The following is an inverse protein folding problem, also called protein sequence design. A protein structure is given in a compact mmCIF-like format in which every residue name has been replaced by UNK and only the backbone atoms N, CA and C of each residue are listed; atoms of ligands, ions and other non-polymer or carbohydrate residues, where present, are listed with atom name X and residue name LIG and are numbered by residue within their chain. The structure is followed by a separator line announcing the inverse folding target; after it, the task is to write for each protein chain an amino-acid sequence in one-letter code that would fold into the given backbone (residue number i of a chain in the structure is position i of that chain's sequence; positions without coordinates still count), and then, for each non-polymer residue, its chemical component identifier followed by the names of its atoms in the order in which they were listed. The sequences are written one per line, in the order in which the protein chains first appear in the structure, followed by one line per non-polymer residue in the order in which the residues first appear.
data_IF_871931910302
#
_entry.id   IF_871931910302
#
_cell.length_a   1.000
_cell.length_b   1.000
_cell.length_c   1.000
_cell.angle_alpha   90.00
_cell.angle_beta   90.00
_cell.angle_gamma   90.00
#
_symmetry.space_group_name_H-M   'P 1'
#
loop_
_entity.id
_entity.type
_entity.pdbx_description
1 polymer ?
#
# COMPACT_ATOMS: atom_id res chain seq x y z
N UNK A 1 -2.86 5.88 4.61
CA UNK A 1 -1.83 5.05 4.94
C UNK A 1 -1.65 3.97 3.27
N UNK A 2 -0.37 4.44 2.80
CA UNK A 2 -0.18 4.47 1.78
C UNK A 2 -0.23 2.85 0.68
N UNK A 3 -0.78 2.50 0.19
CA UNK A 3 -1.30 1.40 -0.33
C UNK A 3 0.00 0.18 -1.01
N UNK A 4 1.46 1.40 -0.87
CA UNK A 4 2.72 0.81 -1.33
C UNK A 4 3.21 -0.17 -0.12
N UNK A 5 3.03 0.37 1.02
CA UNK A 5 3.77 -0.12 2.25
C UNK A 5 3.49 -1.69 2.01
N UNK A 6 1.96 -2.09 2.32
CA UNK A 6 1.74 -3.46 2.51
C UNK A 6 2.53 -4.24 1.28
N UNK A 7 1.86 -4.04 0.09
CA UNK A 7 2.66 -4.49 -1.41
C UNK A 7 3.72 -5.08 -1.03
N UNK A 8 4.67 -3.48 -0.72
CA UNK A 8 6.41 -3.94 -0.53
C UNK A 8 6.53 -5.05 0.47
N UNK A 9 6.06 -5.05 1.64
CA UNK A 9 6.16 -6.17 2.58
C UNK A 9 5.72 -7.31 2.51
N UNK A 10 5.11 -7.57 1.42
CA UNK A 10 4.42 -9.33 0.87
C UNK A 10 5.57 -9.31 -0.13
N UNK A 11 6.60 -8.78 -0.80
CA UNK A 11 7.31 -8.98 -0.95
C UNK A 11 8.40 -9.03 -0.66
N UNK A 12 8.50 -8.74 -0.13
CA UNK A 12 10.04 -8.21 0.97
C UNK A 12 9.61 -10.13 1.84
N UNK A 13 8.45 -9.77 2.42
CA UNK A 13 8.59 -11.34 2.71
C UNK A 13 8.29 -12.72 1.57
N UNK A 14 7.98 -12.69 0.23
CA UNK A 14 8.70 -13.68 -0.63
C UNK A 14 10.09 -13.52 -0.79
N UNK A 15 10.59 -12.72 -0.71
CA UNK A 15 12.53 -12.53 -0.79
C UNK A 15 12.74 -13.16 0.59
N UNK A 16 12.53 -13.40 1.59
CA UNK A 16 12.97 -13.86 2.54
C UNK A 16 13.16 -15.31 2.74
N UNK A 17 11.68 -15.56 2.01
CA UNK A 17 11.17 -17.27 1.97
C UNK A 17 12.13 -18.16 0.71
N UNK A 18 11.99 -17.26 -0.02
CA UNK A 18 12.84 -17.73 -1.04
C UNK A 18 14.14 -16.78 -1.84
N UNK A 19 14.75 -16.56 -1.42
CA UNK A 19 15.84 -15.30 -1.70
C UNK A 19 15.97 -15.18 -3.04
N UNK A 20 16.08 -16.52 -3.88
CA UNK A 20 16.53 -16.81 -5.43
C UNK A 20 15.50 -16.13 -6.24
N UNK A 21 14.09 -15.71 -5.88
CA UNK A 21 13.16 -14.88 -6.50
C UNK A 21 13.63 -13.70 -6.75
N UNK A 22 14.60 -13.07 -5.88
CA UNK A 22 15.40 -11.54 -6.47
C UNK A 22 15.43 -11.52 -8.07
N UNK A 23 15.90 -12.89 -8.34
CA UNK A 23 16.62 -12.80 -9.73
C UNK A 23 15.41 -12.62 -11.06
N UNK A 24 14.32 -12.58 -10.30
CA UNK A 24 12.77 -12.45 -11.59
C UNK A 24 12.91 -11.31 -11.44
N UNK A 25 13.43 -9.87 -10.92
CA UNK A 25 13.11 -8.59 -10.75
C UNK A 25 14.62 -8.06 -10.60
N UNK A 26 14.29 -6.94 -11.62
CA UNK A 26 15.24 -5.76 -11.25
C UNK A 26 15.43 -4.37 -10.57
N UNK A 27 16.20 -4.55 -9.54
CA UNK A 27 16.30 -2.81 -8.92
C UNK A 27 15.69 -1.67 -9.73
N UNK A 28 15.71 -1.39 -10.94
CA UNK A 28 15.38 -0.32 -11.96
C UNK A 28 13.93 -0.36 -11.68
N UNK A 29 13.31 -1.62 -11.86
CA UNK A 29 11.76 -1.60 -11.66
C UNK A 29 10.92 -1.02 -10.31
N UNK A 30 12.10 -0.76 -9.35
CA UNK A 30 11.48 -0.15 -8.59
C UNK A 30 11.91 1.84 -8.18
N UNK A 31 12.82 2.14 -9.12
CA UNK A 31 13.39 3.42 -8.92
C UNK A 31 12.66 4.53 -8.66
N UNK A 32 11.41 4.66 -9.61
CA UNK A 32 9.96 5.27 -9.44
C UNK A 32 9.33 5.73 -8.05
N UNK A 33 9.21 4.44 -7.01
CA UNK A 33 8.25 4.43 -5.95
C UNK A 33 9.31 4.79 -4.80
N UNK A 34 8.22 5.73 -4.32
CA UNK A 34 9.05 6.32 -2.59
C UNK A 34 8.08 6.09 -1.13
N UNK A 35 8.95 5.13 -0.29
CA UNK A 35 8.18 4.76 1.04
C UNK A 35 9.51 3.53 1.78
N UNK A 36 9.60 4.18 2.92
CA UNK A 36 10.56 2.98 3.58
C UNK A 36 10.66 1.73 3.48
N UNK A 37 9.24 0.98 3.37
CA UNK A 37 9.48 -0.50 2.80
C UNK A 37 9.68 -0.75 1.71
N UNK A 38 9.93 0.18 0.58
CA UNK A 38 9.79 0.09 -1.20
C UNK A 38 11.66 -0.07 -0.89
N UNK A 39 12.06 1.30 -0.09
CA UNK A 39 13.54 1.55 0.22
C UNK A 39 13.88 0.06 0.58
N UNK A 40 13.57 -0.31 1.52
CA UNK A 40 13.66 -1.57 2.23
C UNK A 40 13.86 -2.98 1.09
N UNK A 41 12.75 -2.97 0.57
CA UNK A 41 12.82 -4.20 -0.64
C UNK A 41 14.06 -3.54 -1.72
N UNK A 42 14.03 -2.46 -2.24
CA UNK A 42 14.93 -2.65 -2.93
C UNK A 42 16.74 -2.81 -2.23
N UNK A 43 16.79 -2.51 -1.46
CA UNK A 43 18.29 -2.85 -0.54
C UNK A 43 18.31 -4.17 -0.37
N UNK A 44 16.90 -4.85 -0.20
CA UNK A 44 17.37 -6.34 0.13
C UNK A 44 17.68 -7.00 -1.62
N UNK A 45 16.88 -6.67 -2.40
CA UNK A 45 17.27 -7.19 -3.99
C UNK A 45 18.39 -6.70 -4.24
N UNK A 46 19.41 -5.76 -3.74
CA UNK A 46 20.62 -5.22 -4.59
C UNK A 46 21.97 -5.98 -3.73
N UNK A 47 21.11 -6.45 -2.26
CA UNK A 47 22.21 -7.46 -1.53
C UNK A 47 21.98 -8.66 -2.17
N UNK A 48 21.02 -9.29 -2.26
CA UNK A 48 20.33 -10.42 -2.94
C UNK A 48 21.44 -10.91 -4.28
N UNK A 49 20.98 -9.45 -5.07
CA UNK A 49 21.90 -9.76 -6.36
C UNK A 49 23.60 -9.76 -6.30
N UNK A 50 24.06 -8.89 -5.12
CA UNK A 50 25.63 -8.88 -4.63
C UNK A 50 26.11 -10.30 -4.82
N UNK A 51 25.17 -10.96 -3.01
CA UNK A 51 25.19 -12.04 -2.61
C UNK A 51 24.14 -13.47 -2.65
N UNK A 52 23.92 -13.79 -4.25
CA UNK A 52 22.94 -14.67 -4.12
C UNK A 52 22.66 -16.13 -3.32
N UNK A 53 24.10 -16.49 -2.68
CA UNK A 53 24.49 -17.21 -1.66
C UNK A 53 23.76 -17.00 -0.23
N UNK A 54 23.03 -15.98 -0.39
CA UNK A 54 22.53 -15.38 1.21
C UNK A 54 20.94 -15.72 1.62
N UNK A 55 21.22 -16.53 2.71
CA UNK A 55 19.64 -16.90 2.97
C UNK A 55 19.31 -16.00 4.09
N UNK A 56 17.79 -16.36 4.62
CA UNK A 56 17.19 -15.86 5.44
C UNK A 56 17.84 -15.14 6.08
N UNK A 57 18.44 -16.02 6.77
CA UNK A 57 19.00 -15.77 8.32
C UNK A 57 20.32 -14.83 7.84
N UNK A 58 20.94 -14.61 6.84
CA UNK A 58 22.23 -13.67 6.59
C UNK A 58 21.40 -12.49 6.66
N UNK A 59 20.41 -12.65 5.76
CA UNK A 59 19.49 -11.43 5.38
C UNK A 59 18.72 -10.52 6.91
N UNK A 60 18.91 -11.41 8.07
CA UNK A 60 17.89 -10.96 9.02
C UNK A 60 19.06 -10.36 9.94
N UNK A 61 19.91 -11.25 10.05
CA UNK A 61 21.51 -10.67 10.49
C UNK A 61 22.06 -9.66 10.12
N UNK A 62 21.34 -9.13 8.63
CA UNK A 62 22.73 -7.78 7.88
C UNK A 62 21.79 -6.74 8.91
N UNK A 63 20.19 -7.06 9.22
CA UNK A 63 19.55 -5.20 9.44
C UNK A 63 18.85 -6.26 11.16
N UNK A 64 20.10 -6.81 11.73
CA UNK A 64 19.62 -6.74 13.29
C UNK A 64 19.80 -5.56 14.26
N UNK A 65 19.22 -5.37 14.98
CA UNK A 65 19.20 -4.56 15.54
C UNK A 65 18.75 -2.97 15.03
N UNK A 66 18.15 -3.29 14.06
CA UNK A 66 17.54 -1.97 13.34
C UNK A 66 15.79 -2.01 13.04
N UNK A 67 15.07 -0.99 13.19
CA UNK A 67 13.71 -0.82 13.48
C UNK A 67 12.99 -1.65 11.78
N UNK A 68 13.95 -1.58 10.72
CA UNK A 68 13.94 -2.85 9.53
C UNK A 68 13.96 -3.91 9.66
N UNK A 69 14.81 -4.72 10.49
CA UNK A 69 15.13 -5.61 11.16
C UNK A 69 14.02 -6.51 12.00
N UNK A 70 13.22 -5.71 12.77
CA UNK A 70 12.46 -6.13 13.35
C UNK A 70 11.14 -6.30 12.70
N UNK A 71 10.69 -5.50 11.95
CA UNK A 71 9.84 -5.54 10.56
C UNK A 71 10.02 -7.10 9.97
N UNK A 72 11.80 -7.13 9.14
CA UNK A 72 11.82 -8.38 8.47
C UNK A 72 11.46 -9.82 9.34
N UNK A 73 12.01 -9.81 10.55
CA UNK A 73 11.86 -11.08 11.68
C UNK A 73 10.29 -11.17 11.65
N UNK A 74 9.62 -10.22 11.81
CA UNK A 74 8.30 -10.50 11.92
C UNK A 74 7.34 -10.95 10.40
N UNK A 75 7.79 -10.19 9.19
CA UNK A 75 7.26 -10.47 8.18
C UNK A 75 7.90 -11.79 8.22
N UNK A 76 9.26 -12.51 8.20
CA UNK A 76 9.70 -14.08 7.95
C UNK A 76 8.89 -14.86 9.01
N UNK A 77 8.54 -14.54 10.39
CA UNK A 77 7.49 -15.42 11.18
C UNK A 77 5.90 -15.25 10.57
N UNK A 78 5.71 -14.43 10.24
CA UNK A 78 4.30 -14.49 9.24
C UNK A 78 4.45 -15.22 7.65
N UNK A 79 5.39 -15.74 7.18
CA UNK A 79 5.22 -16.16 6.29
C UNK A 79 5.43 -17.24 6.20
N UNK A 80 6.07 -17.92 7.07
CA UNK A 80 6.09 -19.74 7.01
C UNK A 80 4.87 -20.60 7.25
N UNK A 81 3.79 -19.35 7.23
CA UNK A 81 2.33 -20.55 6.77
C UNK A 81 2.07 -20.73 5.63
N UNK A 82 2.90 -20.52 4.54
CA UNK A 82 2.54 -19.90 3.05
C UNK A 82 2.84 -21.18 2.36
N UNK A 83 2.32 -21.95 1.54
CA UNK A 83 2.89 -23.48 0.92
C UNK A 83 3.75 -22.95 -0.07
N UNK A 84 4.88 -23.68 -0.47
CA UNK A 84 5.88 -22.88 -1.09
C UNK A 84 5.77 -23.47 -2.64
N UNK A 85 4.14 -23.46 -2.86
CA UNK A 85 3.96 -23.71 -4.74
C UNK A 85 3.38 -22.28 -4.93
N UNK A 86 4.27 -21.36 -5.99
CA UNK A 86 3.69 -20.48 -6.30
C UNK A 86 3.93 -19.10 -6.02
N UNK A 87 5.42 -18.81 -4.95
CA UNK A 87 5.92 -18.40 -4.40
C UNK A 87 6.26 -17.31 -5.48
N UNK A 88 7.01 -18.04 -6.98
CA UNK A 88 7.68 -17.18 -8.10
C UNK A 88 6.77 -16.50 -8.45
N UNK A 89 5.46 -17.01 -8.82
CA UNK A 89 3.92 -16.32 -9.37
C UNK A 89 3.94 -15.20 -8.59
N UNK A 90 3.35 -15.10 -7.41
CA UNK A 90 2.40 -14.46 -6.40
C UNK A 90 3.67 -13.25 -5.99
N UNK A 91 5.03 -13.64 -5.96
CA UNK A 91 6.11 -12.49 -6.33
C UNK A 91 6.18 -11.42 -7.57
N UNK A 92 6.06 -12.45 -8.69
CA UNK A 92 6.20 -11.66 -10.19
C UNK A 92 4.92 -10.97 -10.22
N UNK A 93 3.57 -11.52 -9.62
CA UNK A 93 2.17 -10.82 -9.72
C UNK A 93 2.32 -9.37 -8.64
N UNK A 94 3.13 -9.19 -7.81
CA UNK A 94 3.08 -8.06 -6.69
C UNK A 94 4.35 -7.34 -7.42
N UNK A 95 5.20 -7.63 -7.74
CA UNK A 95 6.16 -6.23 -8.41
C UNK A 95 5.43 -6.28 -9.54
N UNK A 96 4.70 -6.64 -10.41
CA UNK A 96 4.01 -6.40 -11.59
C UNK A 96 2.59 -5.34 -11.05
N UNK A 97 2.16 -5.35 -10.19
CA UNK A 97 1.33 -4.40 -9.05
C UNK A 97 1.81 -3.47 -9.19
N UNK A 98 3.09 -3.77 -8.15
CA UNK A 98 4.26 -2.24 -7.54
C UNK A 98 4.78 -1.51 -8.95
N UNK A 99 4.86 -1.89 -10.20
CA UNK A 99 5.31 -1.96 -11.39
C UNK A 99 4.89 -0.77 -12.52
N UNK A 100 3.01 -1.96 -12.58
CA UNK A 100 2.27 -1.74 -13.42
C UNK A 100 0.91 -0.41 -12.56
N UNK A 101 0.14 -0.91 -12.04
CA UNK A 101 -0.89 -0.36 -11.48
C UNK A 101 -0.95 0.74 -10.79
N UNK A 102 0.28 1.51 -10.10
CA UNK A 102 0.68 2.33 -9.25
C UNK A 102 1.04 3.57 -10.30
N UNK A 103 1.67 3.86 -10.87
CA UNK A 103 1.77 5.24 -11.71
C UNK A 103 0.44 5.39 -11.89
N UNK A 104 -0.48 4.63 -12.56
CA UNK A 104 -2.02 4.93 -12.19
C UNK A 104 -2.75 5.11 -11.41
N UNK A 105 -2.30 4.37 -10.73
CA UNK A 105 -3.10 4.53 -9.05
C UNK A 105 -2.91 5.86 -8.51
N UNK A 106 -1.67 6.20 -8.66
CA UNK A 106 -0.99 7.72 -8.09
C UNK A 106 -1.64 8.82 -8.39
N UNK A 107 -1.79 8.50 -9.56
CA UNK A 107 -2.13 9.66 -10.54
C UNK A 107 -3.79 10.02 -10.31
N UNK A 108 -4.30 9.09 -10.11
CA UNK A 108 -5.65 8.59 -9.62
C UNK A 108 -6.22 9.20 -8.17
N UNK A 109 -5.70 8.41 -7.54
CA UNK A 109 -5.67 8.92 -5.54
C UNK A 109 -4.96 10.65 -5.47
N UNK A 110 -3.90 10.91 -6.44
CA UNK A 110 -3.55 12.45 -6.27
C UNK A 110 -4.69 13.20 -6.86
N UNK A 111 -5.13 12.72 -7.91
CA UNK A 111 -6.85 13.44 -8.89
C UNK A 111 -7.84 13.50 -7.60
N UNK A 112 -8.02 12.00 -7.25
CA UNK A 112 -9.35 11.87 -5.97
C UNK A 112 -8.41 12.58 -4.98
N UNK A 113 -7.44 12.97 -4.23
CA UNK A 113 -7.33 13.70 -2.57
C UNK A 113 -7.57 15.19 -3.30
N UNK A 114 -7.03 15.33 -4.46
CA UNK A 114 -7.33 16.88 -5.27
C UNK A 114 -8.42 17.23 -5.47
N UNK A 115 -9.39 16.31 -5.96
CA UNK A 115 -11.43 16.56 -6.27
C UNK A 115 -11.39 16.67 -4.74
N UNK A 116 -11.48 15.69 -3.79
CA UNK A 116 -11.82 15.21 -2.50
C UNK A 116 -11.38 16.72 -1.62
N UNK A 117 -10.37 17.25 -2.23
CA UNK A 117 -9.69 18.85 -1.35
C UNK A 117 -10.90 19.80 -2.04
N UNK A 118 -10.58 20.01 -3.50
CA UNK A 118 -11.62 20.96 -3.78
C UNK A 118 -12.88 20.48 -3.40
N UNK A 119 -13.66 19.74 -4.07
CA UNK A 119 -14.81 18.92 -3.55
C UNK A 119 -15.58 19.68 -1.66
N UNK A 120 -14.76 19.27 -1.30
CA UNK A 120 -15.02 18.83 0.27
C UNK A 120 -15.10 20.58 0.40
N UNK A 121 -14.73 21.65 0.15
CA UNK A 121 -14.84 22.94 0.42
C UNK A 121 -16.37 23.53 -0.75
N UNK A 122 -16.45 23.13 -1.64
CA UNK A 122 -17.79 23.53 -2.49
C UNK A 122 -19.38 22.80 -2.25
N UNK A 123 -18.64 21.27 -1.86
CA UNK A 123 -19.82 20.70 -1.50
C UNK A 123 -20.67 21.10 0.23
N UNK A 124 -19.63 21.21 1.16
CA UNK A 124 -19.89 21.75 2.81
C UNK A 124 -20.74 22.44 2.71
N UNK A 125 -21.08 23.39 1.83
CA UNK A 125 -22.09 25.01 2.32
C UNK A 125 -23.36 24.96 1.34
N UNK A 126 -23.31 24.15 -0.43
CA UNK A 126 -23.96 23.79 -0.43
C UNK A 126 -25.07 22.55 -0.36
N UNK A 127 -24.64 21.44 1.03
CA UNK A 127 -25.14 20.89 0.87
C UNK A 127 -26.25 20.71 2.63
N UNK A 128 -25.36 21.99 3.14
CA UNK A 128 -25.61 22.58 4.67
C UNK A 128 -27.05 23.54 4.18
N UNK A 129 -27.00 24.25 2.96
CA UNK A 129 -28.29 24.92 2.44
C UNK A 129 -29.30 24.00 1.83
N UNK A 130 -29.37 23.03 0.90
CA UNK A 130 -30.20 21.99 0.96
C UNK A 130 -31.25 21.37 2.23
N UNK A 131 -29.93 21.27 3.26
CA UNK A 131 -30.38 20.60 4.44
C UNK A 131 -31.51 21.31 5.30
N UNK A 132 -31.03 22.70 4.82
CA UNK A 132 -31.40 23.59 5.77
C UNK A 132 -32.86 24.22 5.18
N UNK A 133 -32.83 24.10 4.15
CA UNK A 133 -34.09 24.27 2.96
C UNK A 133 -35.33 23.09 3.35
N UNK A 134 -35.03 21.74 3.57
CA UNK A 134 -35.98 19.94 3.47
C UNK A 134 -36.56 20.33 5.21
N UNK A 135 -35.44 21.19 5.94
CA UNK A 135 -35.82 20.86 7.20
C UNK A 135 -36.96 22.05 7.71
N UNK A 136 -36.83 23.46 6.98
CA UNK A 136 -38.06 24.41 6.68
C UNK A 136 -38.89 23.88 6.53
N UNK A 137 -38.61 22.95 4.83
CA UNK A 137 -40.43 22.68 4.51
C UNK A 137 -40.88 21.31 5.00
N UNK A 138 -40.21 20.47 5.95
CA UNK A 138 -40.70 19.64 6.67
C UNK A 138 -41.36 20.55 8.00
N UNK A 139 -40.63 21.43 8.71
CA UNK A 139 -41.42 22.11 9.95
C UNK A 139 -42.47 22.65 9.32
N UNK A 140 -43.15 23.17 7.52
CA UNK A 140 -44.29 23.88 7.56
C UNK A 140 -45.20 23.10 7.24
N UNK A 141 -44.98 21.64 6.83
CA UNK A 141 -45.75 20.19 6.82
C UNK A 141 -46.22 20.19 7.96
N UNK A 142 -45.67 20.03 9.18
CA UNK A 142 -45.80 19.47 10.48
C UNK A 142 -46.57 20.48 11.09
N UNK A 143 -46.55 21.38 11.23
CA UNK A 143 -47.34 22.97 11.51
C UNK A 143 -48.64 23.13 10.66
N UNK A 144 -48.72 22.66 9.34
CA UNK A 144 -49.98 22.62 8.74
C UNK A 144 -50.54 21.42 9.13
N UNK A 145 -50.11 20.18 9.92
CA UNK A 145 -51.34 19.07 9.59
C UNK A 145 -51.48 19.11 11.16
N UNK A 146 -50.62 19.85 12.01
CA UNK A 146 -51.03 20.50 13.46
C UNK A 146 -52.15 21.17 13.75
N UNK A 147 -52.89 22.37 12.55
CA UNK A 147 -53.95 22.71 12.51
C UNK A 147 -55.35 22.40 12.18
N UNK A 148 -55.57 20.25 11.55
CA UNK A 148 -56.55 20.53 11.51
C UNK A 148 -57.32 19.54 13.06
#
# INVERSE_FOLDING_TARGET
ATGYSNLAQSAIALLLHQPHIARLTEVRVLQDLEGEDVSLLRELLELLQRRPESNTAMLLGHWYGTTEGELLSRLAGQERLIPTEGIEQQFSDTMNELSQHLPQRSKLAAQVDKLKLTNYAEVSDLEKQRLREMLQEKQRRDAQRNKR
#
